data_IF_151452531841
#
_entry.id   IF_151452531841
#
_cell.length_a   1.000
_cell.length_b   1.000
_cell.length_c   1.000
_cell.angle_alpha   90.00
_cell.angle_beta   90.00
_cell.angle_gamma   90.00
#
_symmetry.space_group_name_H-M   'P 1'
#
loop_
_entity.id
_entity.type
_entity.pdbx_description
1 polymer ?
#
# COMPACT_ATOMS: atom_id res chain seq x y z
N UNK A 1 -39.02 94.45 -13.76
CA UNK A 1 -37.29 94.77 -12.98
C UNK A 1 -36.88 92.78 -12.81
N UNK A 2 -35.91 92.26 -13.38
CA UNK A 2 -34.94 91.25 -13.32
C UNK A 2 -35.58 90.05 -13.46
N UNK A 3 -34.92 88.98 -14.69
CA UNK A 3 -34.80 87.93 -15.05
C UNK A 3 -33.62 87.72 -14.11
N UNK A 4 -32.84 86.43 -13.86
CA UNK A 4 -32.79 85.60 -14.73
C UNK A 4 -32.82 84.24 -13.91
N UNK A 5 -32.49 82.80 -14.56
CA UNK A 5 -31.62 81.53 -14.05
C UNK A 5 -32.62 80.03 -14.15
N UNK A 6 -32.29 79.13 -15.19
CA UNK A 6 -30.91 78.27 -15.57
C UNK A 6 -31.57 77.53 -16.18
N UNK A 7 -30.77 76.90 -16.89
CA UNK A 7 -30.34 76.44 -17.88
C UNK A 7 -30.02 74.45 -17.44
N UNK A 8 -30.58 73.78 -17.90
CA UNK A 8 -30.61 72.30 -18.34
C UNK A 8 -30.66 71.87 -19.53
N UNK A 9 -30.19 71.29 -20.19
CA UNK A 9 -30.01 70.40 -21.55
C UNK A 9 -30.13 68.78 -21.13
N UNK A 10 -30.70 68.23 -21.42
CA UNK A 10 -30.69 66.49 -20.98
C UNK A 10 -31.49 66.08 -23.08
N UNK A 11 -30.02 66.06 -23.75
CA UNK A 11 -30.62 64.99 -24.97
C UNK A 11 -30.36 63.24 -24.43
N UNK A 12 -31.15 62.44 -24.71
CA UNK A 12 -31.18 61.08 -24.99
C UNK A 12 -31.89 60.75 -25.87
N UNK A 13 -30.90 60.15 -26.65
CA UNK A 13 -31.32 59.23 -27.97
C UNK A 13 -30.62 58.14 -27.49
N UNK A 14 -31.94 57.16 -27.27
CA UNK A 14 -31.54 55.66 -27.02
C UNK A 14 -31.50 55.28 -28.18
N UNK A 15 -29.94 54.41 -28.08
CA UNK A 15 -29.42 53.32 -28.89
C UNK A 15 -29.71 51.75 -28.25
N UNK A 16 -30.24 51.13 -29.00
CA UNK A 16 -30.47 49.93 -28.99
C UNK A 16 -29.42 48.58 -29.38
N UNK A 17 -28.56 48.35 -28.62
CA UNK A 17 -27.28 47.36 -29.22
C UNK A 17 -28.20 46.41 -29.82
N UNK A 18 -28.02 46.23 -31.41
CA UNK A 18 -28.28 44.84 -32.12
C UNK A 18 -27.28 43.29 -31.82
N UNK A 19 -27.85 42.54 -31.43
CA UNK A 19 -27.81 41.07 -30.61
C UNK A 19 -27.42 40.10 -31.74
N UNK A 20 -25.75 40.33 -32.76
CA UNK A 20 -26.03 38.83 -33.81
C UNK A 20 -26.39 37.87 -33.14
N UNK A 21 -27.19 37.26 -34.01
CA UNK A 21 -27.18 35.99 -33.62
C UNK A 21 -26.53 34.75 -33.79
N UNK A 22 -25.55 33.86 -32.90
CA UNK A 22 -24.65 32.78 -32.93
C UNK A 22 -24.92 31.99 -34.32
N UNK A 23 -25.93 32.28 -34.98
CA UNK A 23 -25.79 31.51 -36.02
C UNK A 23 -24.63 32.17 -37.29
N UNK A 24 -23.83 32.84 -36.87
CA UNK A 24 -23.15 33.69 -38.09
C UNK A 24 -21.53 33.23 -37.39
N UNK A 25 -21.42 32.47 -36.47
CA UNK A 25 -19.68 31.58 -35.16
C UNK A 25 -20.00 30.53 -36.84
N UNK A 26 -21.12 30.06 -36.76
CA UNK A 26 -21.52 28.17 -37.13
C UNK A 26 -20.94 29.01 -38.68
N UNK A 27 -21.34 30.03 -39.35
CA UNK A 27 -21.17 30.43 -40.95
C UNK A 27 -19.82 31.02 -40.89
N UNK A 28 -18.67 30.68 -40.34
CA UNK A 28 -17.39 30.98 -40.52
C UNK A 28 -16.95 29.86 -41.64
N UNK A 29 -16.56 30.60 -42.51
CA UNK A 29 -15.53 30.31 -43.80
C UNK A 29 -14.10 28.95 -43.78
N UNK A 30 -14.11 28.79 -42.52
CA UNK A 30 -13.31 28.13 -42.17
C UNK A 30 -14.08 26.29 -41.86
N UNK A 31 -15.04 26.64 -41.24
CA UNK A 31 -15.81 24.93 -41.40
C UNK A 31 -16.21 24.17 -42.62
N UNK A 32 -16.29 25.06 -43.41
CA UNK A 32 -16.51 24.81 -45.02
C UNK A 32 -15.16 23.70 -45.47
N UNK A 33 -13.98 24.02 -45.35
CA UNK A 33 -13.09 23.59 -45.78
C UNK A 33 -12.77 21.67 -45.37
N UNK A 34 -13.17 21.44 -46.82
CA UNK A 34 -13.19 19.60 -46.35
C UNK A 34 -12.29 19.20 -45.25
N UNK A 35 -10.94 19.82 -45.83
CA UNK A 35 -9.64 19.61 -44.77
C UNK A 35 -10.00 20.06 -43.03
N UNK A 36 -10.51 20.80 -43.23
CA UNK A 36 -10.48 21.89 -41.80
C UNK A 36 -11.31 20.63 -40.79
N UNK A 37 -12.43 20.73 -41.40
CA UNK A 37 -13.59 19.53 -41.31
C UNK A 37 -13.43 18.23 -41.02
N UNK A 38 -12.27 17.26 -41.72
CA UNK A 38 -11.43 16.10 -41.43
C UNK A 38 -10.34 16.61 -40.82
N UNK A 39 -9.66 17.21 -40.64
CA UNK A 39 -8.74 17.39 -39.34
C UNK A 39 -9.67 17.51 -37.93
N UNK A 40 -10.27 18.52 -37.61
CA UNK A 40 -11.78 18.28 -36.70
C UNK A 40 -12.16 17.15 -36.22
N UNK A 41 -12.63 16.23 -37.25
CA UNK A 41 -13.59 14.94 -36.82
C UNK A 41 -12.22 13.94 -36.58
N UNK A 42 -11.47 13.79 -37.00
CA UNK A 42 -9.85 13.00 -36.72
C UNK A 42 -9.30 13.11 -35.05
N UNK A 43 -9.77 14.84 -34.46
CA UNK A 43 -8.99 15.06 -33.18
C UNK A 43 -9.98 14.21 -32.34
N UNK A 44 -11.42 14.61 -33.14
CA UNK A 44 -12.47 13.99 -32.27
C UNK A 44 -12.48 12.80 -31.96
N UNK A 45 -12.43 12.40 -32.97
CA UNK A 45 -12.16 10.43 -33.33
C UNK A 45 -11.09 9.82 -31.72
N UNK A 46 -9.60 10.62 -32.37
CA UNK A 46 -8.13 10.34 -31.42
C UNK A 46 -8.59 10.50 -29.93
N UNK A 47 -9.75 11.93 -29.70
CA UNK A 47 -9.73 12.05 -28.28
C UNK A 47 -10.89 11.04 -27.20
N UNK A 48 -11.52 10.84 -28.29
CA UNK A 48 -12.73 9.84 -28.00
C UNK A 48 -11.92 8.65 -28.35
N UNK A 49 -11.28 8.14 -28.95
CA UNK A 49 -9.86 6.62 -28.96
C UNK A 49 -9.20 6.98 -26.64
N UNK A 50 -8.45 8.13 -27.06
CA UNK A 50 -7.91 8.53 -26.17
C UNK A 50 -8.46 8.18 -24.70
N UNK A 51 -9.93 8.64 -24.89
CA UNK A 51 -10.90 9.06 -23.62
C UNK A 51 -11.32 7.49 -23.46
N UNK A 52 -11.54 6.84 -24.29
CA UNK A 52 -12.44 5.23 -24.12
C UNK A 52 -10.68 4.37 -23.92
N UNK A 53 -9.89 4.75 -24.12
CA UNK A 53 -8.56 3.42 -23.92
C UNK A 53 -8.00 4.52 -22.36
N UNK A 54 -7.89 5.27 -21.89
CA UNK A 54 -8.23 5.78 -20.89
C UNK A 54 -9.20 5.38 -19.55
N UNK A 55 -10.23 5.63 -20.21
CA UNK A 55 -11.26 4.89 -19.07
C UNK A 55 -11.13 3.26 -19.02
N UNK A 56 -10.32 2.44 -19.83
CA UNK A 56 -9.96 0.71 -19.60
C UNK A 56 -9.13 0.41 -18.43
N UNK A 57 -8.52 1.17 -17.77
CA UNK A 57 -8.27 1.45 -16.32
C UNK A 57 -8.72 1.02 -15.02
N UNK A 58 -9.87 1.42 -15.27
CA UNK A 58 -11.09 1.27 -14.22
C UNK A 58 -11.30 -0.23 -13.72
N UNK A 59 -10.02 -0.55 -13.15
CA UNK A 59 -9.95 -1.98 -12.68
C UNK A 59 -11.59 -2.30 -11.75
N UNK A 60 -11.96 -3.32 -11.44
CA UNK A 60 -13.08 -4.28 -11.33
C UNK A 60 -12.69 -3.54 -9.90
N UNK A 61 -13.51 -2.44 -9.36
CA UNK A 61 -13.94 -2.10 -7.91
C UNK A 61 -14.41 -3.27 -7.16
N UNK A 62 -13.76 -4.29 -6.62
CA UNK A 62 -14.23 -4.73 -5.31
C UNK A 62 -15.48 -4.69 -4.97
N UNK A 63 -16.56 -4.63 -4.79
CA UNK A 63 -18.16 -4.44 -4.10
C UNK A 63 -18.40 -4.76 -3.06
N UNK A 64 -17.33 -4.03 -1.97
CA UNK A 64 -17.30 -3.75 -0.61
C UNK A 64 -16.49 -3.05 0.03
N UNK A 65 -16.41 -3.07 1.57
CA UNK A 65 -15.24 -2.22 2.15
C UNK A 65 -13.94 -2.33 1.81
N UNK A 66 -12.96 -1.53 1.70
CA UNK A 66 -11.11 -2.00 1.54
C UNK A 66 -10.87 -2.70 2.91
N UNK A 67 -10.41 -3.59 2.54
CA UNK A 67 -9.83 -4.66 3.36
C UNK A 67 -8.52 -4.70 3.48
N UNK A 68 -7.83 -4.20 4.99
CA UNK A 68 -6.78 -4.02 5.17
C UNK A 68 -6.04 -5.16 6.33
N UNK A 69 -5.26 -5.86 5.73
CA UNK A 69 -4.51 -6.89 7.18
C UNK A 69 -3.55 -6.24 8.13
N UNK A 70 -2.87 -6.34 8.90
CA UNK A 70 -2.42 -6.22 10.01
C UNK A 70 -1.54 -7.70 10.04
N UNK A 71 -0.45 -7.43 9.73
CA UNK A 71 0.51 -8.56 9.79
C UNK A 71 1.87 -8.29 10.66
N UNK A 72 2.62 -9.38 10.90
CA UNK A 72 4.49 -9.37 11.06
C UNK A 72 4.50 -10.22 12.49
N UNK A 73 5.86 -9.97 12.98
CA UNK A 73 5.74 -10.43 14.22
C UNK A 73 5.24 -10.30 15.43
N UNK A 74 5.40 -11.17 16.45
CA UNK A 74 4.61 -10.92 17.84
C UNK A 74 5.32 -10.03 18.36
N UNK A 75 4.81 -9.37 18.98
CA UNK A 75 5.18 -7.81 19.97
C UNK A 75 5.47 -6.68 19.09
N UNK A 76 5.20 -6.54 17.91
CA UNK A 76 5.64 -5.82 16.63
C UNK A 76 4.86 -4.07 17.22
N UNK A 77 3.71 -4.72 18.01
CA UNK A 77 2.47 -3.32 18.02
C UNK A 77 1.24 -3.43 17.28
N UNK A 78 1.04 -4.52 16.54
CA UNK A 78 -0.53 -4.41 15.55
C UNK A 78 -1.65 -4.32 16.38
N UNK A 79 -2.03 -4.70 17.63
CA UNK A 79 -3.01 -4.71 18.19
C UNK A 79 -3.42 -3.22 18.70
N UNK A 80 -2.04 -2.97 19.65
CA UNK A 80 -2.22 -1.36 19.81
C UNK A 80 -2.33 -0.27 18.55
N UNK A 81 -1.77 -0.74 17.60
CA UNK A 81 -2.34 -0.04 16.27
C UNK A 81 -3.73 -0.12 15.67
N UNK A 82 -4.02 -1.13 15.84
CA UNK A 82 -5.36 -1.78 15.37
C UNK A 82 -6.43 -0.96 16.65
N UNK A 83 -6.20 -1.02 17.44
CA UNK A 83 -6.93 -0.55 18.62
C UNK A 83 -7.10 1.23 18.56
N UNK A 84 -5.84 1.95 18.13
CA UNK A 84 -5.57 3.05 17.98
C UNK A 84 -6.19 3.55 16.61
N UNK A 85 -6.44 3.05 15.72
CA UNK A 85 -6.60 3.50 14.45
C UNK A 85 -8.71 2.79 14.44
N UNK A 86 -8.64 2.15 14.96
CA UNK A 86 -10.50 2.10 15.22
C UNK A 86 -11.33 2.67 16.42
N UNK A 87 -10.29 2.92 17.45
CA UNK A 87 -11.21 3.66 18.54
C UNK A 87 -10.38 5.08 18.94
N UNK A 88 -9.97 5.76 18.20
CA UNK A 88 -9.06 6.98 18.46
C UNK A 88 -8.41 6.43 19.95
N UNK A 89 -8.46 5.58 20.88
CA UNK A 89 -7.84 5.65 22.26
C UNK A 89 -6.80 4.48 22.72
N UNK A 90 -6.07 4.59 22.96
CA UNK A 90 -4.94 4.08 23.73
C UNK A 90 -5.17 3.12 24.52
N UNK A 91 -5.40 2.04 24.55
CA UNK A 91 -5.60 0.49 25.51
C UNK A 91 -4.28 -0.44 25.54
N UNK A 92 -4.09 -0.70 26.62
CA UNK A 92 -2.64 -1.81 26.30
C UNK A 92 -3.23 -2.94 26.39
N UNK A 93 -2.83 -3.97 25.13
CA UNK A 93 -3.46 -4.65 24.46
C UNK A 93 -2.50 -5.88 24.50
N UNK A 94 -2.77 -7.41 25.30
CA UNK A 94 -2.07 -8.26 25.66
C UNK A 94 -2.22 -9.29 23.69
N UNK A 95 -1.61 -10.24 23.98
CA UNK A 95 -1.14 -11.03 22.78
C UNK A 95 -2.62 -11.99 22.22
N UNK A 96 -3.09 -11.24 21.29
CA UNK A 96 -4.79 -11.51 20.53
C UNK A 96 -4.01 -13.14 20.01
N UNK A 97 -5.04 -14.14 20.75
CA UNK A 97 -5.56 -15.51 20.85
C UNK A 97 -6.60 -16.12 19.31
N UNK A 98 -7.26 -14.31 19.16
CA UNK A 98 -7.92 -14.51 17.81
C UNK A 98 -7.78 -13.29 16.93
N UNK A 99 -8.09 -13.31 15.73
CA UNK A 99 -8.23 -12.60 14.74
C UNK A 99 -9.37 -11.22 15.45
N UNK A 100 -8.85 -9.79 15.40
CA UNK A 100 -9.45 -9.26 15.63
C UNK A 100 -9.97 -8.43 14.23
N UNK A 101 -11.61 -8.32 13.90
CA UNK A 101 -12.00 -8.07 12.64
C UNK A 101 -13.41 -6.63 12.52
N UNK A 102 -12.96 -5.53 12.46
CA UNK A 102 -13.82 -4.40 12.77
C UNK A 102 -14.04 -3.76 11.32
N UNK A 103 -15.03 -3.53 10.38
CA UNK A 103 -15.40 -2.03 9.62
C UNK A 103 -16.03 -1.08 10.32
N UNK A 104 -15.18 -0.20 9.73
CA UNK A 104 -15.56 1.72 10.71
C UNK A 104 -15.24 2.35 9.51
N UNK A 105 -15.98 3.88 9.42
CA UNK A 105 -15.86 4.56 8.64
C UNK A 105 -14.44 5.23 8.82
N UNK A 106 -13.70 5.51 7.79
CA UNK A 106 -12.52 5.82 7.84
C UNK A 106 -12.50 7.34 7.44
N UNK A 107 -12.17 8.15 8.08
CA UNK A 107 -11.92 9.51 7.73
C UNK A 107 -10.71 10.09 6.91
N UNK A 108 -10.92 10.89 6.25
CA UNK A 108 -9.74 11.41 5.20
C UNK A 108 -8.82 12.03 6.03
N UNK A 109 -7.37 11.82 6.00
CA UNK A 109 -6.25 12.61 6.66
C UNK A 109 -6.09 14.31 5.67
N UNK A 110 -6.99 14.38 4.63
CA UNK A 110 -6.62 15.70 4.04
C UNK A 110 -7.62 16.87 4.78
N UNK A 111 -8.19 16.54 5.32
CA UNK A 111 -9.38 17.38 6.20
C UNK A 111 -10.43 17.87 4.92
N UNK A 112 -10.90 17.02 4.14
CA UNK A 112 -11.37 17.07 3.10
C UNK A 112 -13.41 16.69 3.72
N UNK A 113 -13.41 15.98 4.69
CA UNK A 113 -14.79 15.19 5.19
C UNK A 113 -15.19 14.13 4.68
N UNK A 114 -14.13 13.89 3.78
CA UNK A 114 -14.67 12.69 3.00
C UNK A 114 -14.01 11.36 3.79
N UNK A 115 -14.78 10.48 4.08
CA UNK A 115 -15.25 9.23 4.87
C UNK A 115 -15.08 7.74 3.58
N UNK A 116 -14.68 7.07 4.05
CA UNK A 116 -14.91 5.31 3.22
C UNK A 116 -14.60 4.83 4.25
N UNK A 117 -15.39 3.12 4.07
CA UNK A 117 -15.82 1.87 4.95
C UNK A 117 -14.26 1.44 4.79
N UNK A 118 -13.36 1.21 5.92
CA UNK A 118 -12.12 0.24 5.58
C UNK A 118 -12.67 -0.93 7.07
N UNK A 119 -12.60 -2.21 6.58
CA UNK A 119 -12.60 -3.05 7.32
C UNK A 119 -10.82 -3.53 7.32
N UNK A 120 -10.58 -3.74 8.44
CA UNK A 120 -9.32 -3.15 9.66
C UNK A 120 -9.27 -4.77 9.72
N UNK A 121 -8.25 -5.79 10.04
CA UNK A 121 -8.18 -7.61 10.69
C UNK A 121 -6.84 -7.28 10.88
N UNK A 122 -6.59 -7.58 12.43
CA UNK A 122 -5.74 -7.87 13.04
C UNK A 122 -5.22 -9.15 12.91
N UNK A 123 -4.16 -9.85 12.55
CA UNK A 123 -3.47 -11.05 12.43
C UNK A 123 -2.83 -11.27 13.15
N UNK A 124 -3.32 -12.73 14.46
CA UNK A 124 -1.73 -12.63 15.47
C UNK A 124 -0.46 -13.46 14.90
N UNK A 125 0.21 -12.89 15.72
CA UNK A 125 2.31 -12.80 15.01
C UNK A 125 2.43 -14.83 15.51
N UNK A 126 1.38 -15.34 15.05
CA UNK A 126 2.13 -16.83 15.96
C UNK A 126 2.32 -17.77 14.65
N UNK A 127 3.13 -18.54 14.64
CA UNK A 127 3.71 -19.88 13.67
C UNK A 127 2.47 -20.01 12.09
N UNK A 128 1.23 -19.93 12.89
CA UNK A 128 -0.11 -20.44 12.36
C UNK A 128 -0.63 -19.19 11.45
N UNK A 129 -0.15 -18.04 11.52
CA UNK A 129 -0.70 -16.85 10.83
C UNK A 129 -0.65 -17.29 8.97
N UNK A 130 -0.01 -18.31 8.59
CA UNK A 130 -0.28 -18.41 7.20
C UNK A 130 -1.70 -19.32 6.59
N UNK A 131 -1.89 -20.09 7.61
CA UNK A 131 -2.94 -20.60 7.53
C UNK A 131 -4.63 -19.66 7.61
N UNK A 132 -4.18 -18.54 8.25
CA UNK A 132 -5.23 -17.83 8.75
C UNK A 132 -5.32 -16.55 7.46
N UNK A 133 -3.44 -15.75 7.35
CA UNK A 133 -3.55 -15.09 6.14
C UNK A 133 -4.27 -15.41 4.78
N UNK A 134 -4.15 -17.06 4.68
CA UNK A 134 -4.63 -17.53 3.37
C UNK A 134 -6.04 -17.18 3.47
N UNK A 135 -6.98 -17.46 4.16
CA UNK A 135 -8.86 -17.03 4.68
C UNK A 135 -8.70 -15.61 3.99
N UNK A 136 -7.99 -14.72 4.62
CA UNK A 136 -8.53 -13.07 4.27
C UNK A 136 -7.44 -12.47 3.28
N UNK A 137 -6.46 -13.12 2.96
CA UNK A 137 -5.56 -12.82 1.78
C UNK A 137 -6.37 -12.39 0.41
N UNK A 138 -7.53 -13.31 -0.24
CA UNK A 138 -8.54 -13.21 -0.78
C UNK A 138 -9.09 -11.85 -1.06
N UNK A 139 -9.44 -10.95 -0.11
CA UNK A 139 -9.81 -10.11 0.56
C UNK A 139 -9.31 -8.82 0.45
N UNK A 140 -7.78 -8.86 0.56
CA UNK A 140 -7.41 -8.07 0.89
C UNK A 140 -6.55 -6.94 -0.19
N UNK A 141 -7.69 -5.96 0.23
CA UNK A 141 -6.89 -4.64 -0.54
C UNK A 141 -5.81 -4.25 -0.21
N UNK A 142 -5.00 -4.10 0.63
CA UNK A 142 -3.29 -4.05 1.42
C UNK A 142 -3.42 -4.67 2.44
N UNK A 143 -1.79 -4.66 2.69
CA UNK A 143 -1.19 -5.59 3.72
C UNK A 143 -0.44 -4.48 4.65
N UNK A 144 -0.59 -4.61 5.98
CA UNK A 144 0.33 -3.66 6.33
C UNK A 144 1.21 -4.39 7.69
N UNK A 145 3.08 -5.02 7.22
CA UNK A 145 4.05 -5.49 7.33
C UNK A 145 4.26 -4.75 8.48
N UNK A 146 3.96 -4.99 10.07
CA UNK A 146 4.03 -4.23 11.29
C UNK A 146 5.68 -4.99 11.78
N UNK A 147 6.73 -4.25 11.89
CA UNK A 147 7.75 -4.13 12.42
C UNK A 147 8.01 -3.07 13.62
N UNK A 148 8.80 -3.95 14.54
CA UNK A 148 9.18 -3.03 16.17
C UNK A 148 11.05 -2.55 15.31
N UNK A 149 10.91 -1.59 15.31
CA UNK A 149 11.59 -1.00 15.06
C UNK A 149 12.99 -1.18 15.55
N UNK A 150 13.17 -1.06 17.30
CA UNK A 150 14.05 -1.64 18.24
C UNK A 150 14.40 -2.76 18.22
N UNK A 151 13.44 -3.71 18.05
CA UNK A 151 13.16 -5.44 18.18
C UNK A 151 14.15 -5.95 17.00
N UNK A 152 14.35 -5.32 15.37
CA UNK A 152 14.15 -6.06 14.38
C UNK A 152 16.10 -6.05 14.20
N UNK A 153 16.92 -4.99 14.95
CA UNK A 153 18.34 -5.73 14.88
C UNK A 153 18.74 -6.57 15.25
N UNK A 154 17.68 -7.25 16.49
CA UNK A 154 18.18 -8.54 16.78
C UNK A 154 17.85 -9.87 16.46
N UNK A 155 16.10 -9.26 15.56
CA UNK A 155 15.42 -10.34 14.98
C UNK A 155 15.20 -10.45 13.44
N UNK A 156 16.21 -9.42 13.00
CA UNK A 156 16.51 -9.23 11.45
C UNK A 156 15.83 -10.64 10.46
N UNK A 157 16.71 -11.62 10.96
CA UNK A 157 16.43 -13.03 9.80
C UNK A 157 15.07 -13.43 10.70
N UNK A 158 14.29 -13.34 11.71
CA UNK A 158 13.02 -14.06 11.75
C UNK A 158 12.11 -13.14 10.95
N UNK A 159 12.64 -11.87 11.33
CA UNK A 159 11.55 -11.04 10.86
C UNK A 159 11.52 -11.43 9.67
N UNK A 160 12.19 -11.26 8.60
CA UNK A 160 12.41 -11.54 7.05
C UNK A 160 12.49 -13.27 6.49
N UNK A 161 12.16 -14.36 7.53
CA UNK A 161 11.53 -15.36 7.14
C UNK A 161 9.77 -15.44 7.43
N UNK A 162 9.77 -14.37 7.97
CA UNK A 162 7.75 -14.37 8.37
C UNK A 162 7.56 -13.55 7.37
N UNK A 163 8.34 -12.60 6.65
CA UNK A 163 8.03 -11.58 5.72
C UNK A 163 8.05 -12.80 4.35
N UNK A 164 8.72 -12.91 4.03
CA UNK A 164 8.74 -13.81 2.50
C UNK A 164 7.68 -14.18 2.36
N UNK A 165 7.47 -15.47 2.64
CA UNK A 165 5.85 -16.46 2.98
C UNK A 165 5.01 -15.74 2.16
N UNK A 166 4.81 -14.69 3.29
CA UNK A 166 3.47 -13.26 2.56
C UNK A 166 3.59 -12.75 1.27
N UNK A 167 4.92 -11.91 1.44
CA UNK A 167 5.10 -11.66 -0.12
C UNK A 167 4.81 -12.32 -1.38
N UNK A 168 5.17 -13.89 -1.40
CA UNK A 168 4.97 -15.04 -2.03
C UNK A 168 3.33 -15.36 -2.39
N UNK A 169 2.96 -15.23 -0.97
CA UNK A 169 1.10 -15.81 -1.11
C UNK A 169 0.18 -14.70 -1.60
N UNK A 170 1.03 -13.40 -1.39
CA UNK A 170 0.58 -12.20 -2.09
C UNK A 170 0.66 -12.08 -3.74
N UNK A 171 1.95 -12.18 -3.92
CA UNK A 171 2.41 -12.64 -5.04
C UNK A 171 1.54 -13.49 -6.01
N UNK A 172 1.55 -14.57 -5.44
CA UNK A 172 0.65 -15.68 -6.29
C UNK A 172 -0.80 -15.59 -6.57
N UNK A 173 -1.44 -14.31 -5.07
CA UNK A 173 -3.02 -14.59 -5.43
C UNK A 173 -3.02 -13.44 -6.36
N UNK A 174 -1.95 -12.26 -6.37
CA UNK A 174 -2.18 -11.55 -7.91
C UNK A 174 -2.29 -12.31 -9.36
N UNK A 175 -1.34 -12.95 -9.48
CA UNK A 175 -0.57 -13.53 -10.42
C UNK A 175 -2.22 -14.38 -11.18
N UNK A 176 -2.62 -15.39 -10.01
CA UNK A 176 -3.42 -16.45 -10.44
C UNK A 176 -4.55 -15.26 -10.53
N UNK A 177 -5.46 -14.52 -9.71
CA UNK A 177 -6.51 -13.56 -9.67
C UNK A 177 -6.46 -12.85 -11.33
N UNK A 178 -5.00 -12.29 -11.80
CA UNK A 178 -5.05 -11.09 -12.49
C UNK A 178 -5.45 -10.02 -12.22
N UNK A 179 -5.29 -9.80 -11.00
CA UNK A 179 -5.76 -8.48 -10.44
C UNK A 179 -4.87 -7.54 -10.12
N UNK A 180 -5.12 -6.38 -10.07
CA UNK A 180 -4.09 -5.35 -9.57
C UNK A 180 -3.09 -5.36 -8.56
N UNK A 181 -1.53 -5.44 -8.25
CA UNK A 181 -0.93 -5.73 -7.41
C UNK A 181 -1.74 -5.29 -6.14
N UNK A 182 -1.45 -6.37 -4.69
CA UNK A 182 -1.51 -5.79 -3.57
C UNK A 182 -0.51 -4.96 -3.13
N UNK A 183 -1.06 -4.11 -2.56
CA UNK A 183 -0.64 -2.43 -1.59
C UNK A 183 0.33 -3.12 -0.50
N UNK A 184 1.56 -3.24 -0.02
CA UNK A 184 2.06 -3.47 1.24
C UNK A 184 2.97 -2.19 1.70
N UNK A 185 2.91 -2.03 2.76
CA UNK A 185 3.55 -1.23 3.42
C UNK A 185 3.90 -1.52 4.39
N UNK A 186 5.51 -2.09 4.56
CA UNK A 186 5.95 -2.42 5.54
C UNK A 186 6.64 -1.12 6.56
N UNK A 187 6.06 -1.29 7.77
CA UNK A 187 5.85 0.17 8.88
C UNK A 187 6.83 -0.86 9.81
N UNK A 188 7.67 0.33 9.85
CA UNK A 188 8.67 0.55 11.02
C UNK A 188 8.12 1.19 12.33
N UNK A 189 7.55 0.05 13.31
CA UNK A 189 6.79 0.65 14.58
C UNK A 189 7.15 0.73 15.44
N UNK A 190 7.09 1.57 16.67
CA UNK A 190 7.43 2.51 18.19
C UNK A 190 8.71 3.33 17.47
N UNK A 191 8.17 3.74 16.49
CA UNK A 191 9.66 4.71 16.48
C UNK A 191 9.95 6.06 17.24
N UNK A 192 8.55 6.53 17.94
CA UNK A 192 8.27 7.30 18.96
C UNK A 192 9.44 6.83 20.00
N UNK A 193 9.79 5.65 20.08
CA UNK A 193 10.40 4.82 21.26
C UNK A 193 12.09 4.94 20.68
N UNK A 194 12.82 5.67 19.47
CA UNK A 194 13.97 6.30 19.04
C UNK A 194 14.36 7.07 19.45
N UNK A 195 13.13 8.12 19.56
CA UNK A 195 13.22 9.52 19.85
C UNK A 195 13.40 9.99 21.59
N UNK A 196 14.50 10.86 21.94
CA UNK A 196 14.56 10.82 23.37
C UNK A 196 13.46 12.31 23.87
N UNK A 197 12.65 12.35 23.29
CA UNK A 197 11.67 13.52 23.33
C UNK A 197 10.22 13.01 23.67
N UNK A 198 9.61 13.47 24.80
CA UNK A 198 8.62 13.44 25.12
C UNK A 198 7.24 13.78 24.55
N UNK A 199 7.86 14.53 23.41
CA UNK A 199 6.70 15.02 22.70
C UNK A 199 5.89 13.91 21.39
N UNK A 200 4.65 14.78 21.48
CA UNK A 200 3.54 14.10 20.65
C UNK A 200 4.27 13.95 19.61
N UNK A 201 4.91 14.55 18.89
CA UNK A 201 5.40 14.94 17.68
C UNK A 201 6.65 14.06 17.46
N UNK A 202 6.59 13.37 16.33
CA UNK A 202 8.22 12.48 16.07
C UNK A 202 8.52 13.17 15.17
N UNK A 203 10.26 13.59 15.26
CA UNK A 203 10.62 14.10 14.50
C UNK A 203 10.66 13.81 12.80
N UNK A 204 10.68 14.29 11.78
CA UNK A 204 11.03 14.06 10.71
C UNK A 204 12.39 13.24 10.35
N UNK A 205 13.50 13.50 10.90
CA UNK A 205 14.77 12.22 10.88
C UNK A 205 14.56 11.32 11.05
N UNK A 206 13.62 11.77 12.11
CA UNK A 206 13.46 9.92 12.95
C UNK A 206 12.81 8.69 12.32
N UNK A 207 11.25 9.26 11.75
CA UNK A 207 10.55 8.69 11.08
C UNK A 207 11.35 8.30 9.69
N UNK A 208 12.50 8.96 8.90
CA UNK A 208 13.18 8.87 7.82
C UNK A 208 14.54 8.08 8.22
N UNK A 209 14.86 8.05 9.22
CA UNK A 209 15.95 6.86 9.55
C UNK A 209 15.07 5.41 10.00
N UNK A 210 13.93 5.48 10.83
CA UNK A 210 13.20 4.34 11.22
C UNK A 210 13.16 3.45 9.08
N UNK A 211 12.47 4.15 8.80
CA UNK A 211 12.33 4.05 7.06
C UNK A 211 13.04 3.24 6.16
N UNK A 212 14.46 4.02 6.76
CA UNK A 212 15.98 3.66 5.67
C UNK A 212 16.38 2.49 6.45
N UNK A 213 16.17 2.63 7.45
CA UNK A 213 17.06 1.23 8.83
C UNK A 213 15.97 0.20 8.28
N UNK A 214 14.80 0.27 8.38
CA UNK A 214 13.65 -1.27 8.03
C UNK A 214 14.11 -1.73 6.64
N UNK A 215 14.29 -0.59 5.89
CA UNK A 215 14.32 -0.96 4.20
C UNK A 215 15.79 -1.73 4.46
N UNK A 216 17.05 -1.20 5.03
CA UNK A 216 18.16 -1.71 4.81
C UNK A 216 19.09 -3.11 5.17
N UNK A 217 18.02 -3.22 6.71
CA UNK A 217 18.17 -4.40 7.08
C UNK A 217 17.35 -5.49 6.44
N UNK A 218 16.02 -5.07 6.03
CA UNK A 218 15.04 -6.39 5.54
C UNK A 218 15.65 -6.49 4.25
N UNK A 219 16.32 -5.84 3.32
CA UNK A 219 17.17 -5.77 2.19
C UNK A 219 18.15 -6.84 2.24
N UNK A 220 18.70 -7.23 2.89
CA UNK A 220 20.14 -7.74 3.07
C UNK A 220 19.86 -8.79 4.00
N UNK A 221 18.79 -9.25 4.73
CA UNK A 221 18.32 -10.71 4.96
C UNK A 221 17.58 -11.27 3.66
N UNK A 222 16.79 -10.83 3.13
CA UNK A 222 16.22 -10.85 2.01
C UNK A 222 17.10 -11.39 0.94
N UNK A 223 17.90 -10.33 0.52
CA UNK A 223 19.33 -11.28 -0.48
C UNK A 223 19.84 -12.28 0.33
N UNK A 224 19.89 -12.31 1.42
CA UNK A 224 20.90 -13.88 1.98
C UNK A 224 19.73 -14.59 1.96
N UNK A 225 18.51 -14.88 1.77
CA UNK A 225 17.38 -15.64 1.84
C UNK A 225 17.06 -16.05 0.45
N UNK A 226 17.08 -15.44 -0.61
CA UNK A 226 17.34 -15.53 -1.89
C UNK A 226 18.51 -16.37 -2.20
N UNK A 227 19.90 -15.83 -1.70
CA UNK A 227 21.34 -16.71 -1.96
C UNK A 227 21.04 -18.07 -1.09
N UNK A 228 20.44 -18.28 -0.05
CA UNK A 228 20.03 -19.44 0.26
C UNK A 228 19.09 -20.77 -0.42
N UNK A 229 17.91 -19.96 -1.12
CA UNK A 229 17.34 -20.95 -2.10
C UNK A 229 18.02 -21.10 -3.25
N UNK A 230 19.06 -20.21 -4.09
CA UNK A 230 19.57 -20.52 -5.29
C UNK A 230 20.85 -21.79 -5.18
N UNK A 231 21.32 -21.44 -3.85
CA UNK A 231 22.08 -22.94 -3.29
C UNK A 231 21.71 -24.10 -3.09
N UNK A 232 19.99 -23.88 -2.63
CA UNK A 232 19.27 -25.82 -2.64
C UNK A 232 19.02 -26.10 -3.52
N UNK A 233 18.32 -25.21 -4.57
CA UNK A 233 17.86 -25.66 -6.10
C UNK A 233 19.07 -25.97 -7.31
N UNK A 234 20.04 -25.83 -6.77
CA UNK A 234 21.65 -26.20 -7.46
C UNK A 234 21.96 -27.81 -7.60
N UNK A 235 21.27 -28.73 -7.82
CA UNK A 235 21.92 -30.30 -7.94
C UNK A 235 22.95 -30.71 -6.65
N UNK A 236 22.00 -31.13 -5.28
CA UNK A 236 22.76 -31.66 -4.47
C UNK A 236 23.70 -32.81 -5.18
N UNK A 237 25.22 -32.19 -5.11
CA UNK A 237 26.29 -33.36 -4.65
C UNK A 237 26.99 -33.17 -3.63
N UNK A 238 26.69 -33.99 -2.47
CA UNK A 238 26.76 -33.87 -1.44
C UNK A 238 27.97 -34.20 -1.25
N UNK A 239 29.29 -33.07 -1.51
CA UNK A 239 30.40 -33.84 -0.64
C UNK A 239 30.57 -33.20 0.97
N UNK A 240 30.05 -34.66 1.63
CA UNK A 240 30.01 -34.67 2.83
C UNK A 240 31.86 -33.83 3.33
N UNK A 241 32.31 -33.20 3.60
CA UNK A 241 32.91 -33.39 4.74
C UNK A 241 33.27 -31.80 5.93
N UNK A 242 32.83 -31.57 6.64
CA UNK A 242 33.48 -30.41 7.72
C UNK A 242 32.14 -30.31 8.87
N UNK A 243 32.67 -31.15 10.17
CA UNK A 243 31.73 -31.11 11.23
C UNK A 243 32.20 -30.02 11.97
N UNK A 244 30.78 -28.94 11.97
CA UNK A 244 30.85 -27.81 13.54
C UNK A 244 29.43 -28.13 13.84
N UNK A 245 28.81 -28.46 14.97
CA UNK A 245 27.72 -28.54 15.32
C UNK A 245 27.51 -26.86 15.48
N UNK A 246 26.16 -26.36 14.70
CA UNK A 246 25.60 -25.15 15.27
C UNK A 246 24.34 -25.30 14.34
N UNK A 247 23.20 -25.40 14.71
CA UNK A 247 21.90 -24.99 14.57
C UNK A 247 21.51 -25.36 13.04
N UNK A 248 21.14 -26.73 12.78
CA UNK A 248 20.66 -26.45 11.04
C UNK A 248 19.32 -25.70 10.82
N UNK A 249 19.02 -24.76 9.96
CA UNK A 249 17.88 -24.54 9.46
C UNK A 249 17.46 -24.80 8.54
N UNK A 250 18.33 -26.46 7.98
CA UNK A 250 18.17 -27.06 6.83
C UNK A 250 17.08 -27.78 6.24
N UNK A 251 15.76 -27.31 6.70
CA UNK A 251 14.56 -27.38 6.56
C UNK A 251 13.23 -27.27 6.90
N UNK A 252 13.24 -25.45 7.18
CA UNK A 252 11.68 -25.07 7.59
C UNK A 252 11.06 -25.06 6.26
N UNK A 253 11.88 -24.49 4.96
CA UNK A 253 10.98 -24.28 3.83
C UNK A 253 10.38 -25.93 3.47
N UNK A 254 11.10 -27.07 3.24
CA UNK A 254 10.63 -27.79 2.30
C UNK A 254 9.37 -28.66 3.45
N UNK A 255 9.68 -28.25 4.70
CA UNK A 255 8.13 -29.14 5.21
C UNK A 255 7.23 -28.14 5.51
N UNK A 256 7.13 -26.80 4.91
CA UNK A 256 6.01 -25.78 5.64
C UNK A 256 4.91 -26.03 4.17
N UNK A 257 5.27 -26.75 3.07
CA UNK A 257 4.88 -26.92 1.87
C UNK A 257 4.50 -28.15 1.54
N UNK A 258 5.32 -28.98 2.00
CA UNK A 258 5.03 -30.58 1.52
C UNK A 258 4.48 -31.35 2.74
N UNK A 259 3.06 -30.77 2.83
CA UNK A 259 2.27 -32.11 3.47
C UNK A 259 0.60 -32.04 2.76
N UNK A 260 0.05 -31.98 2.21
CA UNK A 260 -1.39 -31.89 1.67
C UNK A 260 -1.71 -32.62 0.09
N UNK A 261 -1.51 -34.16 0.10
CA UNK A 261 -2.08 -34.22 -0.73
C UNK A 261 -1.87 -35.96 -0.80
N UNK A 262 -2.66 -37.25 -0.56
CA UNK A 262 -2.58 -38.71 -0.72
C UNK A 262 -2.14 -39.08 -1.94
N UNK A 263 -1.50 -40.05 -2.00
CA UNK A 263 -0.83 -40.16 -3.18
C UNK A 263 -1.74 -40.63 -4.69
N UNK A 264 -1.03 -40.49 -5.27
CA UNK A 264 -0.55 -41.30 -6.71
C UNK A 264 0.34 -40.74 -7.53
N UNK A 265 1.31 -41.43 -7.57
CA UNK A 265 2.63 -40.54 -8.24
C UNK A 265 2.48 -39.80 -9.86
N UNK A 266 3.29 -39.04 -9.86
CA UNK A 266 3.76 -38.80 -10.91
C UNK A 266 4.63 -37.25 -10.87
N UNK A 267 5.76 -37.47 -11.30
CA UNK A 267 6.63 -36.22 -12.01
C UNK A 267 6.83 -34.78 -10.64
N UNK A 268 8.17 -34.92 -10.46
CA UNK A 268 8.54 -34.36 -9.72
C UNK A 268 9.35 -32.61 -10.67
N UNK A 269 8.24 -31.65 -11.12
CA UNK A 269 9.33 -30.75 -11.85
C UNK A 269 8.54 -29.09 -11.39
N UNK A 270 9.22 -28.16 -10.99
CA UNK A 270 8.52 -27.08 -10.87
C UNK A 270 8.20 -25.94 -9.94
N UNK A 271 7.95 -26.49 -8.55
CA UNK A 271 7.62 -25.20 -7.56
C UNK A 271 8.99 -24.55 -7.24
N UNK A 272 10.20 -24.62 -7.52
CA UNK A 272 11.15 -23.96 -7.52
C UNK A 272 11.28 -22.66 -8.46
N UNK A 273 11.19 -22.91 -9.65
CA UNK A 273 11.49 -22.19 -11.03
C UNK A 273 10.38 -20.94 -10.56
N UNK A 274 8.66 -21.24 -10.36
CA UNK A 274 7.92 -20.39 -10.19
C UNK A 274 8.05 -19.30 -8.95
N UNK A 275 8.82 -19.72 -8.04
CA UNK A 275 9.21 -19.10 -6.78
C UNK A 275 10.23 -18.14 -7.22
N UNK A 276 11.17 -18.73 -8.22
CA UNK A 276 12.55 -17.60 -8.55
C UNK A 276 11.96 -16.35 -9.49
N UNK A 277 10.90 -16.41 -9.97
CA UNK A 277 10.14 -15.42 -11.14
C UNK A 277 9.50 -14.33 -9.72
N UNK A 278 8.97 -14.90 -9.01
CA UNK A 278 8.17 -13.98 -7.94
C UNK A 278 9.53 -13.16 -7.12
N UNK A 279 10.23 -13.19 -6.91
CA UNK A 279 11.77 -12.55 -6.65
C UNK A 279 12.95 -11.93 -7.15
N UNK A 280 12.80 -12.29 -8.44
CA UNK A 280 13.22 -11.53 -9.84
C UNK A 280 14.21 -12.60 -10.23
N UNK A 281 14.91 -12.64 -10.94
CA UNK A 281 15.68 -13.63 -11.75
C UNK A 281 17.48 -13.19 -10.89
N UNK A 282 18.48 -14.24 -11.49
CA UNK A 282 19.86 -13.89 -11.18
C UNK A 282 20.46 -11.94 -10.87
N UNK A 283 20.96 -12.39 -9.27
CA UNK A 283 21.24 -11.11 -8.90
C UNK A 283 21.14 -11.02 -7.66
N UNK A 284 21.07 -9.88 -7.18
CA UNK A 284 20.61 -9.44 -5.81
C UNK A 284 19.49 -8.99 -5.25
N UNK A 285 18.86 -9.28 -4.23
CA UNK A 285 17.22 -8.96 -4.11
C UNK A 285 16.80 -7.34 -4.01
N UNK A 286 16.20 -7.52 -4.91
CA UNK A 286 15.01 -5.72 -4.91
C UNK A 286 13.70 -6.13 -4.94
N UNK A 287 13.04 -4.82 -4.22
CA UNK A 287 11.74 -4.89 -3.53
C UNK A 287 10.99 -4.51 -4.62
N UNK A 288 11.51 -4.04 -5.66
CA UNK A 288 10.87 -3.92 -7.03
C UNK A 288 10.64 -5.02 -7.92
N UNK A 289 11.51 -6.09 -7.60
CA UNK A 289 11.28 -7.22 -8.30
C UNK A 289 10.44 -8.47 -7.85
N UNK A 290 9.22 -7.97 -7.05
CA UNK A 290 8.33 -8.68 -6.34
C UNK A 290 7.39 -8.57 -7.58
N UNK A 291 6.92 -9.33 -8.01
CA UNK A 291 6.15 -9.32 -8.94
C UNK A 291 4.87 -9.50 -8.18
N UNK A 292 3.45 -8.71 -8.75
CA UNK A 292 2.47 -8.82 -8.17
C UNK A 292 2.16 -8.07 -7.17
N UNK A 293 3.07 -7.20 -6.80
CA UNK A 293 2.63 -6.43 -5.04
C UNK A 293 3.16 -5.31 -5.44
N UNK A 294 3.03 -3.94 -4.83
CA UNK A 294 3.73 -2.49 -4.50
C UNK A 294 3.86 -2.69 -3.07
N UNK A 295 5.64 -2.64 -2.72
CA UNK A 295 5.68 -2.28 -1.64
C UNK A 295 6.33 -0.99 -1.24
N UNK A 296 5.92 -0.50 -0.16
CA UNK A 296 5.85 1.18 0.29
C UNK A 296 6.68 0.94 1.79
N UNK A 297 7.56 1.51 2.05
CA UNK A 297 8.06 1.49 3.32
C UNK A 297 7.29 2.28 4.37
N UNK A 298 7.06 2.55 5.11
CA UNK A 298 6.43 3.78 5.88
C UNK A 298 7.54 3.77 7.41
N UNK A 299 6.89 4.80 8.66
CA UNK A 299 7.50 4.95 9.75
C UNK A 299 5.99 4.77 10.44
N UNK A 300 5.48 5.03 12.05
CA UNK A 300 4.68 4.86 12.41
C UNK A 300 5.36 5.10 14.09
N UNK A 301 4.59 5.59 14.91
CA UNK A 301 4.38 5.49 16.51
C UNK A 301 3.40 5.96 16.82
N UNK A 302 2.91 5.66 18.30
CA UNK A 302 1.75 6.01 19.19
C UNK A 302 1.60 6.98 19.95
N UNK A 303 3.08 7.21 20.53
CA UNK A 303 3.19 8.75 21.49
C UNK A 303 3.71 7.78 22.49
N UNK A 304 4.08 8.62 23.83
CA UNK A 304 4.01 7.79 25.03
C UNK A 304 2.86 7.22 26.04
N UNK A 305 3.22 6.22 26.61
CA UNK A 305 1.89 5.77 27.13
C UNK A 305 1.24 6.21 28.03
N UNK A 306 -0.09 6.42 28.23
CA UNK A 306 -0.80 7.38 29.25
C UNK A 306 -1.35 9.15 29.08
N UNK A 307 -1.88 8.68 27.58
CA UNK A 307 -2.07 10.77 27.16
C UNK A 307 -3.68 10.21 27.39
N UNK A 308 -4.18 11.48 27.88
CA UNK A 308 -5.60 11.90 28.09
C UNK A 308 -6.29 12.15 26.37
N UNK A 309 -7.23 11.77 26.36
CA UNK A 309 -7.91 12.10 25.35
C UNK A 309 -8.41 13.37 24.82
N UNK A 310 -7.62 13.83 25.34
CA UNK A 310 -7.77 15.63 25.09
C UNK A 310 -6.31 16.23 24.54
N UNK A 311 -5.10 15.54 24.35
CA UNK A 311 -3.91 15.94 23.51
C UNK A 311 -4.40 15.62 22.28
N UNK A 312 -3.57 16.79 21.52
CA UNK A 312 -3.41 16.82 20.59
C UNK A 312 -2.86 15.68 19.67
N UNK A 313 -3.68 14.48 18.79
CA UNK A 313 -3.18 13.71 17.35
C UNK A 313 -1.77 14.11 16.99
N UNK A 314 -0.61 13.56 17.81
CA UNK A 314 0.67 13.46 17.18
C UNK A 314 0.36 13.38 15.24
N UNK A 315 1.62 13.40 14.55
CA UNK A 315 2.25 12.38 13.86
C UNK A 315 2.31 11.40 13.05
N UNK A 316 2.68 10.65 14.32
CA UNK A 316 3.05 9.03 14.02
C UNK A 316 2.20 8.29 13.97
N UNK A 317 0.95 8.86 13.16
CA UNK A 317 0.20 8.14 12.20
C UNK A 317 -0.31 8.08 11.49
N UNK A 318 0.59 9.51 10.62
CA UNK A 318 -0.11 10.08 9.46
C UNK A 318 0.18 9.55 8.06
N UNK A 319 1.43 8.68 8.10
CA UNK A 319 2.00 7.77 6.91
C UNK A 319 0.88 6.69 7.04
N UNK A 320 0.58 5.77 8.00
CA UNK A 320 -0.48 4.83 8.16
C UNK A 320 -1.57 4.88 7.65
N UNK A 321 -1.92 6.45 8.08
CA UNK A 321 -3.38 6.95 7.50
C UNK A 321 -3.80 7.11 5.65
N UNK A 322 -2.74 7.83 5.54
CA UNK A 322 -2.16 8.18 4.38
C UNK A 322 -2.19 7.11 3.65
N UNK A 323 -1.42 6.08 3.74
CA UNK A 323 -1.63 4.79 2.74
C UNK A 323 -3.04 4.08 3.18
N UNK A 324 -3.71 3.88 4.20
CA UNK A 324 -4.88 3.44 4.29
C UNK A 324 -5.73 3.88 3.42
N UNK A 325 -5.83 5.26 3.66
CA UNK A 325 -6.62 5.85 2.62
C UNK A 325 -6.41 6.29 0.77
N UNK A 326 -5.18 5.79 0.66
CA UNK A 326 -4.74 5.66 -0.91
C UNK A 326 -4.91 4.11 -1.57
N UNK A 327 -5.49 3.27 -0.45
CA UNK A 327 -5.88 2.04 -1.21
C UNK A 327 -7.32 1.72 -1.60
#
# INVERSE_FOLDING_TARGET
MSLPQGKVVLTDTATTPEVEPLSSLLAHPLLQDPKFVAAAGGLVVLLIFLSLFRTGKKASRRSGPTTVLLVGPSDSGKTSLFTKLVHETYIQTHTSIRPSITTFPFNSPYEDGQTKPIKLIDLPGHPRLKDELKKYVKEASAVLFVVDIQALVRNSAAVAEDLAPILVTLSNQSITTQSEPTKVLILAHKTDLLTRSSSYEIPESSLTTARARVKSILTREMDRLKATRTKSGAGGKIESLGKVAGISSSGFFAKLFGSGSTGVGLEGEDEGEDESLIWGGKGGFSWDDVEGVEITFGASGLGPVGAKKQEKEGNGLDEVKSFIWEV
#
